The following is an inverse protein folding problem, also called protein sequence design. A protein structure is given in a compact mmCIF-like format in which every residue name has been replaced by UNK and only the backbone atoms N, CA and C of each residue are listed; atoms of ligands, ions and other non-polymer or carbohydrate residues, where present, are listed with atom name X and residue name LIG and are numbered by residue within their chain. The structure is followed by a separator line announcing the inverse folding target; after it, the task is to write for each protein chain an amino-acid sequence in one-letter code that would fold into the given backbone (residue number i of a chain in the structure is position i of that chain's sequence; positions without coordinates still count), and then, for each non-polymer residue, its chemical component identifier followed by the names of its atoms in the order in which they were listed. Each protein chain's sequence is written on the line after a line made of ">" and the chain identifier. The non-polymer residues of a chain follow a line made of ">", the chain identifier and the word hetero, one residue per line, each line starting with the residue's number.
data_IF_528745283628
#
_entry.id   IF_528745283628
#
_cell.length_a   1.000
_cell.length_b   1.000
_cell.length_c   1.000
_cell.angle_alpha   90.00
_cell.angle_beta   90.00
_cell.angle_gamma   90.00
#
_symmetry.space_group_name_H-M   'P 1'
#
loop_
_entity.id
_entity.type
_entity.pdbx_description
1 polymer ?
#
# COMPACT_ATOMS: atom_id res chain seq x y z
N UNK A 1 55.26 4.86 6.54
CA UNK A 1 55.25 6.56 6.04
C UNK A 1 54.69 6.94 6.27
N UNK A 2 54.25 7.95 7.51
CA UNK A 2 55.11 9.20 7.54
C UNK A 2 53.43 10.56 7.44
N UNK A 3 53.32 11.32 7.76
CA UNK A 3 53.75 12.08 9.44
C UNK A 3 52.63 13.14 10.01
N UNK A 4 51.87 13.24 10.99
CA UNK A 4 52.19 14.24 11.55
C UNK A 4 51.79 15.81 10.90
N UNK A 5 50.57 16.35 11.72
CA UNK A 5 50.25 17.32 12.86
C UNK A 5 49.12 17.81 12.74
N UNK A 6 48.34 18.48 13.66
CA UNK A 6 49.08 19.03 15.14
C UNK A 6 47.17 19.66 15.43
N UNK A 7 47.30 19.88 16.76
CA UNK A 7 46.77 20.72 17.69
C UNK A 7 45.75 21.29 17.64
N UNK A 8 45.16 21.88 18.54
CA UNK A 8 45.21 21.55 20.26
C UNK A 8 43.55 22.33 20.47
N UNK A 9 43.15 21.77 21.83
CA UNK A 9 42.77 22.88 23.12
C UNK A 9 41.02 22.67 23.50
N UNK A 10 40.71 23.18 24.55
CA UNK A 10 39.64 22.98 25.31
C UNK A 10 39.41 21.52 26.43
N UNK A 11 39.53 20.95 27.05
CA UNK A 11 39.55 21.67 28.93
C UNK A 11 38.43 21.82 28.90
N UNK A 12 37.74 21.19 30.09
CA UNK A 12 36.96 21.30 31.70
C UNK A 12 35.79 21.17 31.35
N UNK A 13 34.72 20.13 32.19
CA UNK A 13 34.34 20.43 33.59
C UNK A 13 33.39 19.72 33.82
N UNK A 14 33.79 18.87 34.70
CA UNK A 14 32.63 17.54 35.54
C UNK A 14 31.79 18.49 36.29
N UNK A 15 30.52 18.59 36.09
CA UNK A 15 30.00 19.55 36.86
C UNK A 15 29.16 18.04 37.47
N UNK A 16 29.46 17.61 39.14
CA UNK A 16 28.74 17.34 39.87
C UNK A 16 27.34 18.08 40.31
N UNK A 17 25.82 17.50 40.09
CA UNK A 17 25.19 17.89 40.91
C UNK A 17 24.80 17.15 42.86
N UNK A 18 24.35 18.80 42.96
CA UNK A 18 23.94 18.16 44.46
C UNK A 18 22.38 18.04 44.61
N UNK A 19 22.39 16.47 45.48
CA UNK A 19 20.73 16.41 45.68
C UNK A 19 20.70 17.57 46.85
N UNK A 20 19.22 17.76 47.04
CA UNK A 20 18.60 18.28 47.95
C UNK A 20 18.10 17.13 48.95
N UNK A 21 18.68 16.75 50.36
CA UNK A 21 17.93 16.11 51.25
C UNK A 21 17.82 16.95 52.33
N UNK A 22 16.37 17.12 52.73
CA UNK A 22 16.48 17.44 54.27
C UNK A 22 16.66 16.65 55.44
N UNK A 23 17.25 16.92 56.34
CA UNK A 23 17.16 16.50 57.70
C UNK A 23 16.98 17.48 58.36
N UNK A 24 16.02 17.80 59.33
CA UNK A 24 15.41 18.53 60.43
C UNK A 24 16.09 17.66 61.68
N UNK A 25 16.89 18.35 62.63
CA UNK A 25 16.96 17.78 64.07
C UNK A 25 18.34 18.37 64.86
N UNK A 26 18.55 18.93 66.15
CA UNK A 26 18.05 18.67 67.15
C UNK A 26 18.69 19.90 67.78
N UNK A 27 18.13 21.04 68.60
CA UNK A 27 18.80 21.97 69.71
C UNK A 27 19.81 20.48 70.62
N UNK A 28 21.04 21.33 71.33
CA UNK A 28 21.41 21.29 72.66
C UNK A 28 22.40 22.02 72.56
N UNK A 29 22.43 23.21 73.37
CA UNK A 29 22.86 23.50 74.65
C UNK A 29 24.29 22.79 74.66
N UNK A 30 25.41 23.69 75.31
CA UNK A 30 26.34 23.15 76.39
C UNK A 30 27.03 24.64 76.57
N UNK A 31 26.98 25.61 77.89
CA UNK A 31 28.02 26.68 78.19
C UNK A 31 29.17 26.09 78.44
N UNK A 32 29.82 27.49 78.35
CA UNK A 32 31.38 27.43 78.78
C UNK A 32 31.60 28.93 79.09
N UNK A 33 31.65 29.11 80.42
CA UNK A 33 31.67 30.48 80.90
C UNK A 33 33.19 30.86 81.01
N UNK A 34 33.26 32.10 80.65
CA UNK A 34 34.45 33.18 80.83
C UNK A 34 35.67 33.40 81.64
N UNK A 35 37.18 33.75 81.28
CA UNK A 35 38.16 34.37 82.35
C UNK A 35 38.35 35.64 81.63
N UNK A 36 38.95 36.62 82.50
CA UNK A 36 38.74 37.83 81.63
C UNK A 36 40.36 38.24 81.05
N UNK A 37 41.01 39.39 80.98
CA UNK A 37 41.89 40.33 81.20
C UNK A 37 41.76 41.40 80.09
N UNK A 38 41.87 42.61 81.16
CA UNK A 38 42.72 43.94 81.12
C UNK A 38 42.97 44.55 79.41
N UNK A 39 42.54 46.18 79.24
CA UNK A 39 43.08 47.07 79.63
C UNK A 39 42.10 47.93 79.34
N UNK A 40 41.19 48.68 80.16
CA UNK A 40 40.68 50.26 80.19
C UNK A 40 41.87 50.95 79.38
N UNK A 41 41.34 51.55 78.42
CA UNK A 41 41.74 53.34 77.87
C UNK A 41 40.26 53.61 77.80
N UNK A 42 39.26 54.15 78.91
CA UNK A 42 38.59 54.78 78.65
C UNK A 42 39.00 56.36 77.63
N UNK A 43 39.08 56.01 76.41
CA UNK A 43 38.48 56.93 75.08
C UNK A 43 37.20 57.71 75.89
N UNK A 44 36.95 58.68 76.26
CA UNK A 44 35.75 59.58 76.84
C UNK A 44 35.09 59.81 76.03
N UNK A 45 34.32 59.09 74.30
CA UNK A 45 33.89 59.70 73.21
C UNK A 45 32.51 59.99 73.38
N UNK A 46 32.03 61.23 73.47
CA UNK A 46 31.11 61.71 74.45
C UNK A 46 30.04 61.08 73.38
N UNK A 47 28.68 60.81 74.22
CA UNK A 47 27.71 59.98 74.60
C UNK A 47 27.07 59.99 73.10
N UNK A 48 26.94 61.56 72.74
CA UNK A 48 26.25 62.08 70.88
C UNK A 48 26.98 61.49 70.04
N UNK A 49 28.51 61.29 70.32
CA UNK A 49 29.20 61.06 69.06
C UNK A 49 28.93 59.82 68.95
N UNK A 50 28.73 58.50 69.85
CA UNK A 50 28.30 57.36 69.43
C UNK A 50 26.96 57.08 69.32
N UNK A 51 26.08 57.68 69.44
CA UNK A 51 24.52 57.74 68.99
C UNK A 51 24.62 58.23 67.48
N UNK A 52 25.22 59.51 67.37
CA UNK A 52 25.47 59.92 65.99
C UNK A 52 26.02 58.37 65.28
N UNK A 53 26.79 58.38 65.28
CA UNK A 53 27.40 56.53 64.54
C UNK A 53 26.50 55.72 64.80
N UNK A 54 25.89 55.48 65.76
CA UNK A 54 25.10 54.45 65.52
C UNK A 54 23.49 54.75 64.40
N UNK A 55 23.16 55.73 64.91
CA UNK A 55 22.43 56.45 63.83
C UNK A 55 22.37 56.32 62.34
N UNK A 56 24.16 56.90 62.20
CA UNK A 56 24.15 56.89 61.12
C UNK A 56 24.53 55.41 60.09
N UNK A 57 25.07 54.35 61.10
CA UNK A 57 25.07 52.73 61.09
C UNK A 57 23.72 52.45 60.49
N UNK A 58 22.64 52.42 61.62
CA UNK A 58 21.48 52.21 61.14
C UNK A 58 20.73 52.90 59.50
N UNK A 59 20.98 54.39 59.65
CA UNK A 59 20.84 55.02 58.30
C UNK A 59 21.31 54.47 57.53
N UNK A 60 22.74 53.68 57.59
CA UNK A 60 23.47 53.01 56.10
C UNK A 60 23.05 51.43 55.85
N UNK A 61 22.73 50.38 57.24
CA UNK A 61 22.20 49.53 56.76
C UNK A 61 20.69 49.12 56.09
N UNK A 62 19.99 50.50 56.68
CA UNK A 62 18.65 50.58 56.27
C UNK A 62 18.62 51.39 54.72
N UNK A 63 19.71 51.72 54.58
CA UNK A 63 20.11 52.33 52.76
C UNK A 63 20.49 50.78 52.08
N UNK A 64 21.30 49.80 52.38
CA UNK A 64 21.76 48.50 51.95
C UNK A 64 20.53 48.13 52.08
N UNK A 65 19.77 47.69 53.05
CA UNK A 65 18.66 46.40 53.05
C UNK A 65 17.91 47.01 52.08
N UNK A 66 17.24 48.37 51.46
CA UNK A 66 16.53 48.62 50.66
C UNK A 66 16.72 48.79 49.98
N UNK A 67 18.42 48.40 48.94
CA UNK A 67 18.84 48.36 47.88
C UNK A 67 18.78 46.97 47.45
N UNK A 68 19.32 45.82 48.45
CA UNK A 68 18.81 44.35 48.55
C UNK A 68 17.51 44.28 48.03
N UNK A 69 16.51 44.49 48.66
CA UNK A 69 15.39 44.78 48.75
C UNK A 69 14.80 44.56 46.95
N UNK A 70 15.33 46.34 46.56
CA UNK A 70 15.02 46.56 45.60
C UNK A 70 15.40 45.58 44.13
N UNK A 71 16.68 45.04 44.55
CA UNK A 71 17.32 44.06 43.42
C UNK A 71 16.75 42.74 43.47
N UNK A 72 16.16 42.49 44.68
CA UNK A 72 15.60 40.94 44.98
C UNK A 72 13.98 41.35 44.18
N UNK A 73 13.44 42.11 44.51
CA UNK A 73 12.11 42.60 43.53
C UNK A 73 12.84 42.34 42.04
N UNK A 74 13.62 43.47 41.81
CA UNK A 74 13.96 43.36 40.29
C UNK A 74 14.03 41.67 39.40
N UNK A 75 15.36 41.11 40.63
CA UNK A 75 15.35 39.47 40.50
C UNK A 75 13.75 38.71 39.81
N UNK A 76 13.17 38.78 40.81
CA UNK A 76 11.92 38.35 41.41
C UNK A 76 10.69 38.24 40.08
N UNK A 77 10.68 40.25 39.10
CA UNK A 77 10.25 40.45 38.24
C UNK A 77 10.87 39.66 36.81
N UNK A 78 11.94 39.79 36.70
CA UNK A 78 12.49 39.16 35.73
C UNK A 78 12.00 37.94 35.77
N UNK A 79 12.20 36.73 36.63
CA UNK A 79 11.90 34.97 37.11
C UNK A 79 10.51 35.16 36.75
N UNK A 80 9.42 36.03 36.95
CA UNK A 80 7.95 35.92 36.36
C UNK A 80 8.40 35.93 34.87
N UNK A 81 8.71 36.94 34.34
CA UNK A 81 9.43 37.26 33.24
C UNK A 81 9.60 36.63 32.38
N UNK A 82 10.87 35.65 32.94
CA UNK A 82 11.24 34.25 32.10
C UNK A 82 10.34 33.06 32.25
N UNK A 83 9.65 32.99 33.24
CA UNK A 83 8.48 31.99 33.62
C UNK A 83 7.22 32.21 32.25
N UNK A 84 6.73 33.56 32.38
CA UNK A 84 5.90 34.06 31.06
C UNK A 84 6.48 32.95 30.28
N UNK A 85 7.55 33.47 29.55
CA UNK A 85 8.25 33.32 28.43
C UNK A 85 8.16 32.33 27.96
N UNK A 86 8.52 31.49 29.06
CA UNK A 86 8.77 29.57 28.86
C UNK A 86 7.17 29.30 28.78
N UNK A 87 6.48 29.42 29.88
CA UNK A 87 5.01 28.74 29.94
C UNK A 87 4.73 29.22 27.89
N UNK A 88 4.51 30.58 27.25
CA UNK A 88 4.44 30.78 25.91
C UNK A 88 4.86 29.49 24.91
N UNK A 89 6.72 29.63 25.17
CA UNK A 89 7.05 28.77 24.32
C UNK A 89 6.56 27.01 24.80
N UNK A 90 6.42 26.76 25.91
CA UNK A 90 5.53 25.64 25.72
C UNK A 90 4.25 25.49 25.35
N UNK A 91 3.15 26.49 25.49
CA UNK A 91 1.88 26.29 24.91
C UNK A 91 2.43 26.09 22.97
N UNK A 92 3.47 27.16 23.05
CA UNK A 92 3.52 27.13 21.18
C UNK A 92 3.92 25.77 20.73
N UNK A 93 4.74 25.22 21.24
CA UNK A 93 5.16 23.74 21.32
C UNK A 93 4.49 23.12 21.56
N UNK A 94 3.30 22.90 21.90
CA UNK A 94 1.49 22.19 22.00
C UNK A 94 1.23 22.18 20.58
N UNK A 95 0.77 23.26 20.46
CA UNK A 95 0.55 23.83 18.79
C UNK A 95 1.46 23.18 18.10
N UNK A 96 2.06 23.39 17.65
CA UNK A 96 2.94 22.93 16.77
C UNK A 96 3.12 21.00 16.85
N UNK A 97 2.88 20.68 17.90
CA UNK A 97 2.96 19.28 18.09
C UNK A 97 1.36 18.82 17.62
N UNK A 98 0.07 19.31 18.04
CA UNK A 98 -0.74 19.20 17.15
C UNK A 98 -0.86 19.47 15.59
N UNK A 99 -0.39 20.47 15.41
CA UNK A 99 -0.26 20.56 13.82
C UNK A 99 0.50 19.58 13.29
N UNK A 100 1.92 18.94 13.57
CA UNK A 100 2.51 17.96 13.19
C UNK A 100 2.09 16.63 12.99
N UNK A 101 1.35 16.46 14.30
CA UNK A 101 0.59 14.74 14.57
C UNK A 101 -0.67 14.93 13.38
N UNK A 102 -1.13 16.09 13.12
CA UNK A 102 -2.30 16.19 11.71
C UNK A 102 -2.30 15.82 10.79
N UNK A 103 -1.04 16.67 10.48
CA UNK A 103 -0.45 16.59 9.08
C UNK A 103 0.13 15.33 8.76
N UNK A 104 1.22 14.40 9.87
CA UNK A 104 1.30 13.10 9.94
C UNK A 104 0.03 11.96 10.04
N UNK A 105 -1.05 12.39 9.84
CA UNK A 105 -2.45 11.58 9.92
C UNK A 105 -2.41 11.50 8.41
N UNK A 106 -2.58 12.74 7.81
CA UNK A 106 -3.33 12.65 6.96
C UNK A 106 -2.09 12.03 5.96
N UNK A 107 -1.09 12.22 5.70
CA UNK A 107 0.32 11.70 5.00
C UNK A 107 -0.01 10.22 4.91
N UNK A 108 -0.15 9.52 6.25
CA UNK A 108 -0.44 8.29 6.30
C UNK A 108 -1.47 7.77 5.62
N UNK A 109 -2.55 8.32 5.35
CA UNK A 109 -4.27 8.02 5.08
C UNK A 109 -3.72 8.08 3.45
N UNK A 110 -3.14 9.28 3.10
CA UNK A 110 -2.58 9.33 1.36
C UNK A 110 -1.55 8.31 1.24
N UNK A 111 -0.64 7.96 1.84
CA UNK A 111 0.23 6.42 1.31
C UNK A 111 -0.18 5.20 1.28
N UNK A 112 -1.26 5.04 2.39
CA UNK A 112 -2.17 3.99 2.28
C UNK A 112 -3.22 4.05 1.37
N UNK A 113 -3.25 4.80 1.06
CA UNK A 113 -4.41 5.11 -0.40
C UNK A 113 -3.90 4.32 -1.60
N UNK A 114 -2.12 4.97 -1.83
CA UNK A 114 -1.51 4.90 -2.62
C UNK A 114 -1.20 3.32 -3.00
N UNK A 115 -1.00 3.01 -1.55
CA UNK A 115 -0.83 1.25 -1.84
C UNK A 115 -1.90 0.83 -1.95
N UNK A 116 -2.96 1.05 -1.59
CA UNK A 116 -4.30 0.37 -2.10
C UNK A 116 -4.01 0.64 -3.70
N UNK A 117 -4.63 1.79 -3.97
CA UNK A 117 -4.41 1.57 -5.38
C UNK A 117 -3.14 0.99 -6.32
N UNK A 118 -1.82 0.55 -6.08
CA UNK A 118 -0.81 0.11 -6.45
C UNK A 118 -1.15 -1.25 -6.38
N UNK A 119 -1.95 -1.61 -5.61
CA UNK A 119 -2.66 -3.19 -5.48
C UNK A 119 -3.60 -3.52 -5.98
N UNK A 120 -4.46 -3.11 -6.59
CA UNK A 120 -5.71 -2.51 -7.66
C UNK A 120 -4.84 -2.47 -9.07
N UNK A 121 -4.03 -1.61 -9.57
CA UNK A 121 -3.61 -1.79 -10.98
C UNK A 121 -2.69 -2.65 -10.63
N UNK A 122 -1.99 -3.54 -10.18
CA UNK A 122 -1.33 -4.49 -10.03
C UNK A 122 -2.23 -5.65 -10.13
N UNK A 123 -3.27 -6.02 -9.66
CA UNK A 123 -4.15 -7.08 -10.44
C UNK A 123 -4.49 -6.75 -11.43
N UNK A 124 -5.12 -5.65 -11.84
CA UNK A 124 -5.64 -5.17 -13.62
C UNK A 124 -5.08 -5.80 -14.42
N UNK A 125 -3.44 -5.30 -13.94
CA UNK A 125 -2.17 -5.68 -14.90
C UNK A 125 -2.12 -7.19 -15.05
N UNK A 126 -1.81 -7.75 -14.10
CA UNK A 126 -2.17 -9.29 -13.84
C UNK A 126 -3.09 -9.79 -14.86
N UNK A 127 -4.22 -9.93 -14.88
CA UNK A 127 -5.84 -10.18 -15.15
C UNK A 127 -5.91 -9.86 -16.51
N UNK A 128 -5.50 -8.36 -17.27
CA UNK A 128 -4.64 -7.93 -18.36
C UNK A 128 -4.33 -9.20 -19.23
N UNK A 129 -2.91 -9.38 -18.63
CA UNK A 129 -2.06 -9.98 -19.37
C UNK A 129 -2.42 -11.75 -19.30
N UNK A 130 -2.82 -12.18 -18.13
CA UNK A 130 -3.90 -13.77 -18.21
C UNK A 130 -4.92 -13.76 -19.53
N UNK A 131 -5.20 -12.76 -19.78
CA UNK A 131 -6.73 -12.46 -20.66
C UNK A 131 -5.79 -12.60 -21.82
N UNK A 132 -4.68 -11.58 -21.87
CA UNK A 132 -4.03 -11.46 -23.76
C UNK A 132 -2.97 -12.84 -24.08
N UNK A 133 -2.77 -13.61 -22.92
CA UNK A 133 -2.39 -14.75 -23.27
C UNK A 133 -2.93 -16.18 -23.96
N UNK A 134 -4.32 -15.97 -22.86
CA UNK A 134 -4.97 -16.59 -23.36
C UNK A 134 -5.73 -16.32 -24.90
N UNK A 135 -5.85 -15.18 -25.24
CA UNK A 135 -6.21 -14.81 -26.57
C UNK A 135 -5.40 -15.39 -27.41
N UNK A 136 -3.90 -15.00 -27.50
CA UNK A 136 -2.88 -15.30 -27.94
C UNK A 136 -3.18 -16.23 -28.20
N UNK A 137 -2.83 -17.15 -27.64
CA UNK A 137 -3.01 -18.84 -27.65
C UNK A 137 -3.87 -19.35 -28.01
N UNK A 138 -5.03 -18.70 -28.48
CA UNK A 138 -6.81 -18.90 -28.77
C UNK A 138 -6.21 -18.63 -30.32
N UNK A 139 -5.69 -17.63 -30.89
CA UNK A 139 -5.60 -17.10 -32.02
C UNK A 139 -4.28 -17.90 -32.98
N UNK A 140 -3.24 -17.99 -32.13
CA UNK A 140 -2.58 -19.19 -32.48
C UNK A 140 -2.58 -20.27 -32.91
N UNK A 141 -3.75 -21.21 -32.02
CA UNK A 141 -4.32 -22.37 -32.38
C UNK A 141 -5.22 -22.34 -33.66
N UNK A 142 -6.18 -21.42 -33.57
CA UNK A 142 -6.92 -21.52 -34.79
C UNK A 142 -5.98 -20.86 -35.77
N UNK A 143 -5.26 -20.23 -36.18
CA UNK A 143 -4.40 -19.47 -37.21
C UNK A 143 -3.47 -21.19 -37.62
N UNK A 144 -2.77 -21.80 -36.63
CA UNK A 144 -2.49 -23.35 -37.21
C UNK A 144 -3.74 -24.36 -37.91
N UNK A 145 -4.50 -24.42 -37.58
CA UNK A 145 -5.74 -24.99 -37.53
C UNK A 145 -6.80 -24.96 -39.20
N UNK A 146 -6.78 -23.81 -39.17
CA UNK A 146 -6.51 -22.81 -40.56
C UNK A 146 -5.30 -23.19 -41.63
N UNK A 147 -4.24 -23.19 -41.35
CA UNK A 147 -3.44 -23.25 -42.30
C UNK A 147 -3.71 -24.85 -42.60
N UNK A 148 -3.06 -25.78 -41.25
CA UNK A 148 -2.95 -27.22 -41.70
C UNK A 148 -4.41 -28.01 -42.60
N UNK A 149 -5.38 -27.44 -42.71
CA UNK A 149 -6.90 -27.88 -43.10
C UNK A 149 -6.80 -27.17 -44.30
N UNK A 150 -6.51 -25.83 -44.68
CA UNK A 150 -5.89 -25.55 -46.40
C UNK A 150 -4.82 -26.00 -47.06
N UNK A 151 -3.71 -26.71 -46.53
CA UNK A 151 -2.50 -27.32 -47.28
C UNK A 151 -3.51 -28.31 -47.62
N UNK A 152 -4.22 -30.01 -46.25
CA UNK A 152 -4.46 -30.54 -47.00
C UNK A 152 -5.34 -30.85 -47.74
N UNK A 153 -6.05 -29.64 -47.71
CA UNK A 153 -6.84 -29.43 -49.19
C UNK A 153 -6.66 -29.62 -50.19
N UNK A 154 -5.02 -28.65 -50.09
CA UNK A 154 -4.46 -28.13 -51.44
C UNK A 154 -3.69 -29.34 -52.01
N UNK A 155 -3.38 -30.45 -51.30
CA UNK A 155 -2.65 -31.76 -51.25
C UNK A 155 -2.92 -32.85 -51.95
N UNK A 156 -4.50 -33.02 -51.50
CA UNK A 156 -5.48 -33.66 -52.35
C UNK A 156 -5.94 -34.03 -53.31
N UNK A 157 -4.89 -35.14 -54.44
CA UNK A 157 -5.45 -34.65 -55.83
C UNK A 157 -6.53 -35.45 -55.98
N UNK A 158 -7.16 -35.08 -56.73
CA UNK A 158 -8.57 -34.86 -57.18
C UNK A 158 -8.77 -35.83 -58.22
N UNK A 159 -8.11 -35.49 -59.28
CA UNK A 159 -8.00 -36.52 -60.74
C UNK A 159 -8.32 -37.84 -60.94
N UNK A 160 -8.49 -38.29 -59.79
CA UNK A 160 -9.13 -40.07 -60.61
C UNK A 160 -10.42 -40.21 -60.42
N UNK A 161 -11.09 -39.66 -59.48
CA UNK A 161 -12.55 -40.12 -58.47
C UNK A 161 -13.23 -39.24 -59.30
N UNK A 162 -13.84 -39.55 -61.19
CA UNK A 162 -15.09 -39.24 -61.90
C UNK A 162 -16.23 -39.35 -61.49
N UNK A 163 -16.76 -40.52 -61.32
CA UNK A 163 -17.65 -41.34 -61.03
C UNK A 163 -18.55 -41.78 -59.50
N UNK A 164 -17.68 -41.29 -58.40
CA UNK A 164 -18.36 -41.63 -57.10
C UNK A 164 -18.92 -40.90 -56.69
N UNK A 165 -18.80 -39.62 -56.37
CA UNK A 165 -19.46 -38.79 -55.37
C UNK A 165 -19.80 -37.61 -55.30
N UNK A 166 -20.75 -37.54 -56.40
CA UNK A 166 -21.90 -35.92 -56.61
C UNK A 166 -22.12 -35.07 -55.44
N UNK A 167 -22.30 -35.73 -54.46
CA UNK A 167 -22.80 -34.84 -53.27
C UNK A 167 -21.78 -34.98 -51.89
N UNK A 168 -20.51 -35.64 -52.44
CA UNK A 168 -19.46 -35.71 -51.33
C UNK A 168 -18.56 -34.57 -51.55
N UNK A 169 -18.14 -34.41 -52.87
CA UNK A 169 -17.06 -33.25 -53.21
C UNK A 169 -17.72 -32.10 -52.59
N UNK A 170 -18.85 -31.13 -52.81
CA UNK A 170 -19.41 -30.27 -52.69
C UNK A 170 -19.81 -30.19 -50.82
N UNK A 171 -19.53 -31.20 -50.22
CA UNK A 171 -19.82 -31.11 -48.64
C UNK A 171 -18.52 -31.11 -48.22
N UNK A 172 -17.24 -32.06 -48.59
CA UNK A 172 -16.57 -31.42 -48.47
C UNK A 172 -15.32 -30.38 -48.55
N UNK A 173 -15.93 -29.45 -49.64
CA UNK A 173 -15.66 -28.59 -49.73
C UNK A 173 -16.04 -26.96 -49.28
N UNK A 174 -17.87 -27.59 -48.56
CA UNK A 174 -18.46 -27.12 -47.68
C UNK A 174 -17.59 -27.01 -46.75
N UNK A 175 -17.62 -28.52 -45.72
CA UNK A 175 -17.15 -28.29 -44.57
C UNK A 175 -15.59 -27.77 -44.53
N UNK A 176 -14.81 -27.67 -45.27
CA UNK A 176 -13.60 -27.14 -45.42
C UNK A 176 -13.51 -25.61 -45.13
N UNK A 177 -14.62 -24.99 -46.10
CA UNK A 177 -14.98 -23.50 -46.34
C UNK A 177 -15.32 -23.09 -45.03
N UNK A 178 -16.11 -23.72 -44.21
CA UNK A 178 -16.54 -23.59 -42.92
C UNK A 178 -15.52 -23.49 -41.67
N UNK A 179 -14.78 -24.77 -41.87
CA UNK A 179 -13.97 -24.51 -41.06
C UNK A 179 -12.30 -23.67 -40.90
N UNK A 180 -11.89 -22.98 -42.10
CA UNK A 180 -10.95 -22.56 -42.33
C UNK A 180 -11.85 -20.86 -42.23
N UNK A 181 -12.91 -20.22 -42.42
CA UNK A 181 -13.87 -19.42 -42.65
C UNK A 181 -14.21 -19.32 -40.95
N UNK A 182 -14.64 -20.12 -40.00
CA UNK A 182 -15.04 -19.44 -38.56
C UNK A 182 -13.46 -19.67 -38.23
N UNK A 183 -12.01 -20.22 -38.18
CA UNK A 183 -11.30 -19.83 -37.30
C UNK A 183 -10.59 -18.78 -37.75
N UNK A 184 -10.91 -18.33 -39.74
CA UNK A 184 -10.63 -17.06 -40.04
C UNK A 184 -11.03 -15.85 -38.73
N UNK A 185 -12.64 -15.85 -38.57
CA UNK A 185 -13.41 -15.25 -38.18
C UNK A 185 -12.83 -15.65 -36.39
N UNK A 186 -13.04 -16.23 -35.71
CA UNK A 186 -11.97 -16.71 -34.22
C UNK A 186 -10.88 -15.76 -33.96
N UNK A 187 -9.85 -15.96 -34.99
CA UNK A 187 -8.61 -14.94 -35.12
C UNK A 187 -9.13 -13.39 -34.83
N UNK A 188 -9.69 -12.93 -36.24
CA UNK A 188 -10.49 -11.56 -36.24
C UNK A 188 -11.17 -11.16 -34.72
N UNK A 189 -11.39 -11.68 -34.11
CA UNK A 189 -12.21 -11.44 -32.91
C UNK A 189 -11.18 -11.23 -32.14
N UNK A 190 -10.33 -12.48 -32.04
CA UNK A 190 -9.16 -12.52 -30.45
C UNK A 190 -8.17 -11.46 -30.86
N UNK A 191 -8.16 -10.81 -32.03
CA UNK A 191 -7.04 -9.37 -32.45
C UNK A 191 -7.95 -8.23 -32.08
N UNK A 192 -9.05 -8.05 -32.48
CA UNK A 192 -9.27 -7.10 -32.20
C UNK A 192 -9.64 -6.89 -30.75
N UNK A 193 -10.44 -7.70 -29.97
CA UNK A 193 -10.20 -8.03 -28.20
C UNK A 193 -9.00 -7.36 -27.91
N UNK A 194 -7.72 -8.05 -28.47
CA UNK A 194 -6.43 -8.15 -27.47
C UNK A 194 -5.82 -6.64 -27.88
N UNK A 195 -6.59 -5.74 -29.20
CA UNK A 195 -5.96 -4.58 -29.46
C UNK A 195 -7.39 -3.65 -28.50
N UNK A 196 -8.62 -3.84 -28.19
CA UNK A 196 -9.15 -3.26 -27.27
C UNK A 196 -8.56 -3.26 -25.70
N UNK A 197 -8.37 -4.34 -25.67
CA UNK A 197 -8.03 -4.82 -24.11
C UNK A 197 -6.23 -3.54 -23.84
N UNK A 198 -5.32 -3.71 -24.94
CA UNK A 198 -4.46 -3.00 -24.85
C UNK A 198 -4.13 -1.16 -24.75
N UNK A 199 -5.53 -0.98 -25.58
CA UNK A 199 -5.79 0.29 -25.84
C UNK A 199 -6.53 0.67 -24.11
N UNK A 200 -7.05 0.07 -23.74
CA UNK A 200 -8.16 0.20 -22.53
C UNK A 200 -7.25 -0.01 -21.21
N UNK A 201 -6.33 -0.97 -21.22
CA UNK A 201 -5.49 -0.95 -19.80
C UNK A 201 -4.62 0.10 -19.58
N UNK A 202 -4.29 0.80 -20.85
CA UNK A 202 -3.32 2.36 -20.38
C UNK A 202 -4.23 3.46 -19.85
N UNK A 203 -5.73 3.45 -20.17
CA UNK A 203 -6.88 4.13 -19.57
C UNK A 203 -6.92 4.02 -17.74
N UNK A 204 -6.45 2.31 -17.64
CA UNK A 204 -6.78 2.28 -16.07
C UNK A 204 -5.60 2.19 -14.92
N UNK A 205 -4.44 2.88 -16.06
CA UNK A 205 -3.23 3.81 -15.41
C UNK A 205 -3.03 4.87 -15.63
N UNK A 206 -4.28 5.71 -15.45
CA UNK A 206 -4.20 7.45 -15.62
C UNK A 206 -3.96 8.02 -14.20
N UNK A 207 -3.78 9.05 -14.06
CA UNK A 207 -3.05 9.90 -12.96
C UNK A 207 -4.44 10.29 -12.36
N UNK A 208 -5.16 10.71 -13.49
CA UNK A 208 -6.66 11.06 -12.94
C UNK A 208 -7.62 10.09 -12.53
N UNK A 209 -7.71 9.10 -12.84
CA UNK A 209 -8.32 7.70 -12.48
C UNK A 209 -7.95 7.44 -10.50
N UNK A 210 -6.73 8.36 -10.56
CA UNK A 210 -6.02 7.67 -9.47
C UNK A 210 -6.24 8.83 -8.69
N UNK A 211 -6.25 10.03 -9.07
CA UNK A 211 -6.08 11.52 -8.61
C UNK A 211 -8.49 11.20 -7.75
N UNK A 212 -8.72 10.55 -8.80
CA UNK A 212 -10.19 10.60 -7.90
C UNK A 212 -10.27 9.33 -7.13
N UNK A 213 -9.37 8.13 -7.37
CA UNK A 213 -9.72 7.19 -6.21
C UNK A 213 -8.87 8.12 -4.90
N UNK A 214 -7.93 8.62 -4.89
CA UNK A 214 -7.29 9.49 -3.84
C UNK A 214 -8.04 10.57 -2.93
N UNK A 215 -9.11 10.91 -3.63
CA UNK A 215 -9.76 12.23 -3.35
C UNK A 215 -11.27 11.52 -2.66
N UNK A 216 -11.45 9.96 -3.23
CA UNK A 216 -12.71 9.21 -2.90
C UNK A 216 -12.23 8.73 -1.24
N UNK A 217 -10.97 8.54 -1.28
CA UNK A 217 -10.17 7.60 -0.30
C UNK A 217 -10.46 8.31 1.25
N UNK A 218 -10.24 9.85 0.57
CA UNK A 218 -9.58 11.03 1.59
C UNK A 218 -10.79 10.95 2.08
N UNK A 219 -12.11 11.01 1.55
CA UNK A 219 -13.29 12.09 1.90
C UNK A 219 -13.71 10.56 2.45
N UNK A 220 -13.74 9.21 2.16
CA UNK A 220 -13.73 8.33 3.29
C UNK A 220 -13.33 7.88 4.88
N UNK A 221 -11.57 8.85 4.27
CA UNK A 221 -10.95 8.54 6.19
C UNK A 221 -11.75 9.36 6.73
N UNK A 222 -12.22 10.23 6.12
CA UNK A 222 -12.46 11.78 7.46
C UNK A 222 -13.79 11.55 7.56
N UNK A 223 -14.89 11.03 6.79
CA UNK A 223 -16.25 10.58 6.95
C UNK A 223 -16.62 8.77 8.05
N UNK A 224 -15.62 8.46 7.97
CA UNK A 224 -15.18 6.83 8.19
C UNK A 224 -17.04 6.36 8.69
N UNK A 225 -17.51 5.71 8.34
CA UNK A 225 -19.32 5.62 8.35
C UNK A 225 -18.97 4.29 9.17
N UNK A 226 -18.95 4.43 10.10
CA UNK A 226 -19.08 3.18 11.29
C UNK A 226 -18.13 2.06 11.20
N UNK A 227 -17.19 0.95 11.93
CA UNK A 227 -16.48 0.53 11.99
C UNK A 227 -16.60 -0.73 11.31
N UNK A 228 -15.66 -0.84 10.39
CA UNK A 228 -15.78 -2.25 9.30
C UNK A 228 -16.37 -1.43 7.68
N UNK A 229 -16.88 -0.44 7.76
CA UNK A 229 -17.18 0.09 6.25
C UNK A 229 -15.83 -0.05 5.42
N UNK A 230 -16.06 -0.75 4.26
CA UNK A 230 -14.88 -0.46 2.82
C UNK A 230 -14.35 0.65 2.40
N UNK A 231 -13.14 0.45 2.19
CA UNK A 231 -12.70 1.98 1.39
C UNK A 231 -13.19 1.81 -0.14
N UNK A 232 -13.86 3.38 -0.54
CA UNK A 232 -14.18 3.09 -2.31
C UNK A 232 -13.09 2.10 -2.85
N UNK A 233 -13.94 0.95 -3.86
CA UNK A 233 -13.41 0.69 -5.22
C UNK A 233 -13.38 1.66 -6.08
N UNK A 234 -12.29 1.57 -6.83
CA UNK A 234 -12.58 2.05 -8.06
C UNK A 234 -13.46 1.95 -9.08
N UNK A 235 -13.94 3.27 -9.75
CA UNK A 235 -15.50 2.89 -10.10
C UNK A 235 -15.05 2.53 -11.94
N UNK A 236 -13.67 1.99 -12.50
CA UNK A 236 -12.95 1.68 -13.82
C UNK A 236 -12.24 0.38 -13.10
N UNK A 237 -12.94 -0.85 -13.39
CA UNK A 237 -12.10 -1.58 -13.67
C UNK A 237 -11.87 -2.89 -14.56
N UNK A 238 -10.98 -3.31 -15.14
CA UNK A 238 -11.01 -4.42 -16.18
C UNK A 238 -11.62 -5.48 -16.18
N UNK A 239 -12.17 -5.49 -15.15
CA UNK A 239 -12.70 -6.88 -14.67
C UNK A 239 -14.13 -6.20 -15.68
N UNK A 240 -15.05 -5.35 -15.07
CA UNK A 240 -16.39 -4.80 -15.07
C UNK A 240 -16.16 -4.48 -17.00
N UNK A 241 -14.88 -3.78 -17.24
CA UNK A 241 -15.13 -3.37 -18.63
C UNK A 241 -14.90 -5.38 -19.74
N UNK A 242 -14.20 -6.30 -18.87
CA UNK A 242 -14.02 -7.17 -19.65
C UNK A 242 -15.11 -8.11 -19.69
N UNK A 243 -16.38 -7.83 -19.22
CA UNK A 243 -17.76 -8.40 -18.69
C UNK A 243 -18.77 -7.89 -19.24
N UNK A 244 -18.97 -6.34 -19.47
CA UNK A 244 -19.89 -5.70 -20.58
C UNK A 244 -19.43 -5.56 -21.66
N UNK A 245 -17.79 -5.71 -22.45
CA UNK A 245 -17.35 -5.38 -23.97
C UNK A 245 -16.71 -7.02 -24.10
N UNK A 246 -15.58 -7.43 -23.71
CA UNK A 246 -15.15 -8.66 -24.08
C UNK A 246 -15.74 -9.69 -23.81
N UNK A 247 -16.29 -9.85 -22.59
CA UNK A 247 -16.84 -11.55 -22.62
C UNK A 247 -18.23 -12.31 -23.68
N UNK A 248 -19.13 -11.12 -23.96
CA UNK A 248 -19.89 -11.91 -25.20
C UNK A 248 -19.30 -12.12 -26.29
N UNK A 249 -18.27 -11.12 -26.69
CA UNK A 249 -17.30 -11.50 -27.79
C UNK A 249 -16.11 -12.85 -27.97
N UNK A 250 -15.82 -12.83 -26.75
CA UNK A 250 -15.26 -13.79 -26.29
C UNK A 250 -15.83 -14.99 -26.24
N UNK A 251 -16.90 -15.48 -25.48
CA UNK A 251 -17.30 -16.91 -25.74
C UNK A 251 -17.75 -16.75 -26.98
N UNK A 252 -17.89 -16.03 -28.04
CA UNK A 252 -18.62 -16.44 -29.16
C UNK A 252 -17.34 -17.18 -30.06
N UNK A 253 -16.25 -16.18 -29.90
CA UNK A 253 -14.94 -16.88 -30.53
C UNK A 253 -14.80 -18.06 -30.06
N UNK A 254 -14.51 -18.44 -28.56
CA UNK A 254 -14.44 -19.85 -28.75
C UNK A 254 -15.45 -20.82 -28.71
N UNK A 255 -16.91 -20.66 -28.83
CA UNK A 255 -17.69 -21.15 -29.80
C UNK A 255 -17.32 -21.49 -31.61
N UNK A 256 -17.19 -20.84 -32.00
CA UNK A 256 -16.63 -20.84 -33.28
C UNK A 256 -15.18 -21.31 -33.68
N UNK A 257 -14.95 -21.48 -32.47
CA UNK A 257 -13.32 -22.25 -32.31
C UNK A 257 -13.53 -23.81 -32.62
N UNK A 258 -14.39 -24.18 -30.86
CA UNK A 258 -15.23 -25.33 -30.82
C UNK A 258 -15.65 -25.60 -32.54
N UNK A 259 -16.36 -25.09 -33.04
CA UNK A 259 -17.41 -25.47 -33.62
C UNK A 259 -16.44 -25.80 -35.03
N UNK A 260 -15.32 -25.03 -35.03
CA UNK A 260 -14.20 -25.70 -36.34
C UNK A 260 -13.66 -26.65 -35.96
N UNK A 261 -13.25 -27.26 -35.06
CA UNK A 261 -12.76 -28.15 -34.15
C UNK A 261 -14.11 -28.97 -35.12
N UNK A 262 -14.91 -29.11 -34.77
CA UNK A 262 -16.15 -29.94 -34.77
C UNK A 262 -15.61 -30.25 -36.62
N UNK A 263 -16.00 -29.33 -37.73
CA UNK A 263 -16.10 -29.17 -38.99
C UNK A 263 -14.88 -30.10 -39.61
N UNK A 264 -13.79 -29.71 -38.90
CA UNK A 264 -12.56 -30.11 -39.20
C UNK A 264 -12.99 -32.00 -39.08
N UNK A 265 -13.46 -32.76 -38.10
CA UNK A 265 -13.57 -33.99 -37.57
C UNK A 265 -14.63 -34.19 -38.49
N UNK A 266 -15.69 -33.30 -39.10
CA UNK A 266 -16.51 -34.03 -40.16
C UNK A 266 -15.98 -34.19 -41.66
N UNK A 267 -15.18 -32.78 -41.70
CA UNK A 267 -14.45 -32.72 -42.92
C UNK A 267 -13.45 -34.00 -43.50
N UNK A 268 -12.61 -34.77 -42.14
CA UNK A 268 -11.84 -35.91 -42.22
C UNK A 268 -12.65 -37.16 -42.64
N UNK A 269 -13.83 -37.18 -42.12
CA UNK A 269 -14.54 -38.68 -42.28
C UNK A 269 -15.07 -38.63 -43.59
N UNK A 270 -15.44 -37.24 -44.19
CA UNK A 270 -15.62 -36.84 -45.49
C UNK A 270 -14.75 -37.26 -46.85
N UNK A 271 -13.54 -36.99 -46.49
CA UNK A 271 -12.26 -37.10 -46.90
C UNK A 271 -12.04 -38.73 -46.94
N UNK A 272 -11.96 -39.06 -46.36
CA UNK A 272 -12.20 -40.69 -45.56
C UNK A 272 -12.71 -41.42 -47.37
N UNK A 273 -14.00 -40.89 -46.91
CA UNK A 273 -15.07 -41.93 -47.98
C UNK A 273 -14.69 -41.10 -49.94
N UNK A 274 -13.89 -40.08 -49.55
CA UNK A 274 -13.47 -39.73 -51.07
C UNK A 274 -12.35 -40.74 -51.28
N UNK A 275 -11.24 -40.60 -50.05
CA UNK A 275 -9.97 -41.50 -50.15
C UNK A 275 -10.44 -42.88 -50.40
N UNK A 276 -10.74 -43.65 -49.59
CA UNK A 276 -11.13 -44.64 -49.55
C UNK A 276 -12.68 -45.28 -50.19
N UNK A 277 -13.07 -44.80 -51.58
CA UNK A 277 -13.88 -45.24 -52.18
C UNK A 277 -13.62 -47.08 -52.50
N UNK A 278 -13.10 -47.43 -52.76
CA UNK A 278 -12.18 -48.88 -53.25
C UNK A 278 -12.59 -49.72 -52.25
N UNK A 279 -12.91 -48.99 -50.67
CA UNK A 279 -13.19 -49.78 -49.69
C UNK A 279 -13.59 -49.71 -48.35
N UNK A 280 -15.26 -49.86 -48.73
CA UNK A 280 -15.83 -49.64 -47.55
C UNK A 280 -15.79 -49.49 -45.95
N UNK A 281 -15.14 -50.71 -45.69
CA UNK A 281 -14.13 -51.03 -44.52
C UNK A 281 -13.54 -49.97 -43.57
N UNK A 282 -12.51 -49.35 -44.43
CA UNK A 282 -11.52 -48.77 -44.38
C UNK A 282 -12.36 -46.99 -43.71
N UNK A 283 -13.07 -46.52 -44.76
CA UNK A 283 -13.85 -45.78 -44.43
C UNK A 283 -14.68 -45.43 -43.58
N UNK A 284 -15.73 -46.36 -43.13
CA UNK A 284 -16.31 -46.67 -41.90
C UNK A 284 -15.47 -46.76 -40.88
N UNK A 285 -14.34 -47.65 -40.56
CA UNK A 285 -13.55 -47.27 -39.53
C UNK A 285 -13.39 -45.94 -39.06
N UNK A 286 -12.45 -45.35 -40.36
CA UNK A 286 -12.08 -43.66 -40.12
C UNK A 286 -13.27 -43.02 -39.10
N UNK A 287 -14.04 -42.68 -40.05
CA UNK A 287 -15.89 -42.32 -39.43
C UNK A 287 -15.53 -42.28 -38.17
N UNK A 288 -16.03 -43.84 -38.01
CA UNK A 288 -16.39 -44.23 -36.53
C UNK A 288 -14.89 -43.83 -35.74
N UNK A 289 -13.92 -43.74 -35.87
CA UNK A 289 -12.84 -42.87 -35.03
C UNK A 289 -13.07 -41.50 -34.83
N UNK A 290 -13.27 -41.08 -35.96
CA UNK A 290 -13.83 -40.02 -35.91
C UNK A 290 -14.77 -39.05 -35.13
N UNK A 291 -15.89 -39.52 -35.30
CA UNK A 291 -17.38 -39.92 -34.80
C UNK A 291 -17.18 -39.84 -32.97
N UNK A 292 -16.63 -40.95 -32.75
CA UNK A 292 -15.72 -40.76 -31.03
C UNK A 292 -15.22 -39.71 -30.74
N UNK A 293 -14.13 -39.79 -31.66
CA UNK A 293 -13.46 -38.82 -30.72
C UNK A 293 -13.81 -37.01 -31.29
N UNK A 294 -14.92 -37.11 -31.87
CA UNK A 294 -15.82 -35.60 -31.83
C UNK A 294 -16.79 -36.00 -30.76
N UNK A 295 -17.17 -36.84 -30.70
CA UNK A 295 -17.86 -37.27 -29.35
C UNK A 295 -17.33 -36.84 -27.81
N UNK A 296 -15.77 -37.14 -28.03
CA UNK A 296 -14.89 -36.92 -26.76
C UNK A 296 -14.88 -35.62 -26.34
N UNK A 297 -14.67 -34.98 -27.50
CA UNK A 297 -14.21 -33.72 -27.40
C UNK A 297 -15.33 -32.58 -27.38
N UNK A 298 -16.60 -33.27 -27.58
CA UNK A 298 -17.67 -32.53 -27.18
C UNK A 298 -18.20 -32.35 -25.82
N UNK A 299 -17.58 -33.49 -25.19
CA UNK A 299 -17.88 -34.01 -23.86
C UNK A 299 -17.16 -32.80 -23.31
N UNK A 300 -16.01 -33.16 -23.49
CA UNK A 300 -14.75 -32.37 -22.52
C UNK A 300 -14.87 -30.82 -22.97
N UNK A 301 -15.42 -30.49 -24.06
CA UNK A 301 -15.88 -29.03 -24.27
C UNK A 301 -16.50 -28.67 -23.69
N UNK A 302 -18.06 -29.66 -23.22
CA UNK A 302 -18.93 -29.03 -22.70
C UNK A 302 -19.09 -29.19 -20.96
N UNK A 303 -17.81 -30.06 -20.47
CA UNK A 303 -17.89 -30.11 -19.19
C UNK A 303 -16.58 -29.13 -18.74
N UNK A 304 -15.94 -28.20 -19.58
CA UNK A 304 -15.03 -27.04 -19.28
C UNK A 304 -15.62 -26.09 -19.60
N UNK A 305 -16.11 -25.79 -20.00
CA UNK A 305 -17.28 -24.62 -20.44
C UNK A 305 -18.41 -24.12 -19.83
N UNK A 306 -18.62 -25.69 -19.42
CA UNK A 306 -19.85 -25.38 -18.16
C UNK A 306 -19.26 -24.73 -16.90
N UNK A 307 -17.78 -25.53 -16.38
CA UNK A 307 -17.08 -25.29 -15.33
C UNK A 307 -16.09 -23.50 -15.27
N UNK A 308 -16.15 -23.09 -16.50
CA UNK A 308 -14.96 -21.71 -16.68
C UNK A 308 -16.49 -20.57 -16.90
N UNK A 309 -17.33 -21.39 -17.13
CA UNK A 309 -18.58 -19.97 -17.03
C UNK A 309 -19.22 -19.90 -15.80
N UNK A 310 -19.23 -21.01 -14.96
CA UNK A 310 -19.84 -20.69 -13.13
C UNK A 310 -18.58 -20.54 -12.45
N UNK A 311 -17.64 -20.39 -12.54
CA UNK A 311 -16.04 -20.28 -12.81
C UNK A 311 -16.23 -18.54 -12.05
N UNK A 312 -16.06 -18.07 -13.74
CA UNK A 312 -16.57 -16.48 -13.67
C UNK A 312 -17.75 -15.63 -13.08
N UNK A 313 -18.75 -16.17 -12.91
CA UNK A 313 -20.04 -15.88 -11.98
C UNK A 313 -19.94 -15.86 -10.44
N UNK A 314 -18.89 -17.21 -10.23
CA UNK A 314 -18.51 -16.97 -8.48
C UNK A 314 -17.64 -15.88 -8.11
N UNK A 315 -16.56 -16.01 -9.47
CA UNK A 315 -15.91 -14.94 -9.23
C UNK A 315 -15.94 -13.82 -9.42
N UNK A 316 -17.00 -13.10 -10.09
CA UNK A 316 -17.82 -11.98 -10.47
C UNK A 316 -18.03 -11.11 -9.12
N UNK A 317 -19.61 -12.68 -8.56
CA UNK A 317 -20.03 -12.21 -7.38
C UNK A 317 -19.04 -11.99 -6.33
N UNK A 318 -17.78 -12.62 -6.17
CA UNK A 318 -16.61 -12.58 -5.12
C UNK A 318 -16.09 -11.53 -5.23
N UNK A 319 -15.76 -10.94 -6.44
CA UNK A 319 -14.78 -9.71 -6.47
C UNK A 319 -16.10 -8.14 -6.30
N UNK A 320 -17.34 -8.59 -6.06
CA UNK A 320 -17.92 -7.56 -5.63
C UNK A 320 -18.31 -7.85 -3.89
N UNK A 321 -18.15 -9.22 -3.79
CA UNK A 321 -18.54 -9.33 -2.39
C UNK A 321 -17.48 -9.71 -1.59
N UNK A 322 -16.07 -10.43 -2.02
CA UNK A 322 -14.68 -11.07 -1.29
C UNK A 322 -13.41 -9.71 -1.28
N UNK A 323 -13.92 -8.22 -1.57
CA UNK A 323 -13.53 -7.11 -0.91
C UNK A 323 -13.87 -7.20 0.54
N UNK A 324 -15.13 -8.27 1.34
CA UNK A 324 -14.77 -8.66 2.50
C UNK A 324 -13.67 -8.89 3.19
N UNK A 325 -12.75 -8.42 2.87
CA UNK A 325 -12.21 -8.05 4.46
C UNK A 325 -12.65 -7.71 5.41
N UNK A 326 -12.96 -8.52 6.23
CA UNK A 326 -13.23 -8.10 7.34
C UNK A 326 -11.82 -7.27 8.20
N UNK A 327 -11.71 -6.07 7.83
CA UNK A 327 -10.06 -5.74 8.31
C UNK A 327 -11.15 -5.24 10.02
N UNK A 328 -11.20 -5.83 10.74
CA UNK A 328 -11.67 -5.67 12.14
C UNK A 328 -10.62 -4.77 12.58
N UNK A 329 -10.34 -4.00 12.02
CA UNK A 329 -9.10 -3.09 12.25
C UNK A 329 -9.79 -1.11 11.99
N UNK A 330 -8.66 -0.58 12.66
CA UNK A 330 -9.40 1.08 12.20
C UNK A 330 -8.57 1.59 10.82
N UNK A 331 -9.39 2.90 10.15
CA UNK A 331 -9.05 3.17 9.06
C UNK A 331 -7.41 2.79 8.18
N UNK A 332 -7.09 2.79 8.98
CA UNK A 332 -5.52 3.22 8.92
C UNK A 332 -5.11 0.86 8.53
N UNK A 333 -5.58 0.19 9.14
CA UNK A 333 -5.14 -1.23 9.37
C UNK A 333 -5.63 -1.75 7.86
N UNK A 334 -6.23 -1.16 6.25
CA UNK A 334 -6.49 -1.35 5.06
C UNK A 334 -5.44 -1.51 4.18
N UNK A 335 -4.02 -1.36 5.21
CA UNK A 335 -2.91 -1.45 3.85
C UNK A 335 -2.26 -2.95 4.10
N UNK A 336 -2.80 -3.87 5.52
CA UNK A 336 -2.54 -5.14 6.03
C UNK A 336 -2.79 -6.34 5.28
N UNK A 337 -2.71 -7.41 4.80
CA UNK A 337 -3.13 -8.71 4.10
C UNK A 337 -4.43 -8.70 5.30
N UNK A 338 -5.22 -9.23 4.36
CA UNK A 338 -6.40 -9.81 5.47
C UNK A 338 -6.18 -10.89 6.27
N UNK A 339 -6.30 -10.80 7.39
CA UNK A 339 -6.76 -12.16 8.70
C UNK A 339 -6.93 -13.10 7.70
N UNK A 340 -6.76 -14.63 7.35
CA UNK A 340 -7.34 -15.32 7.24
C UNK A 340 -8.72 -15.46 8.04
N UNK A 341 -9.75 -15.01 7.85
CA UNK A 341 -10.94 -15.16 9.01
C UNK A 341 -10.60 -16.54 9.69
N UNK A 342 -10.14 -16.08 11.00
CA UNK A 342 -10.10 -17.11 11.73
C UNK A 342 -12.01 -17.73 11.80
N UNK A 343 -12.10 -18.63 10.99
CA UNK A 343 -12.82 -19.78 10.84
C UNK A 343 -13.09 -20.05 12.12
N UNK A 344 -14.28 -19.39 13.34
CA UNK A 344 -14.17 -19.32 14.73
C UNK A 344 -14.67 -20.79 14.97
N UNK A 345 -13.44 -21.41 15.93
CA UNK A 345 -13.18 -22.22 16.29
C UNK A 345 -14.79 -23.04 16.50
N UNK A 346 -15.33 -24.00 16.65
CA UNK A 346 -16.32 -24.17 16.97
C UNK A 346 -15.83 -25.00 18.62
N UNK A 347 -16.00 -23.98 19.30
CA UNK A 347 -15.69 -24.59 21.02
C UNK A 347 -16.62 -25.15 20.65
N UNK A 348 -15.90 -26.50 20.50
CA UNK A 348 -16.72 -28.13 20.93
C UNK A 348 -16.76 -27.86 22.52
N UNK A 349 -18.01 -27.19 23.14
CA UNK A 349 -18.77 -27.27 24.26
C UNK A 349 -18.92 -28.99 24.27
N UNK A 350 -18.17 -29.86 24.66
CA UNK A 350 -18.23 -30.92 25.54
C UNK A 350 -19.83 -31.04 26.19
N UNK A 351 -20.77 -31.86 25.76
CA UNK A 351 -22.18 -32.05 25.92
C UNK A 351 -22.49 -33.60 26.07
N UNK A 352 -22.58 -34.03 26.90
CA UNK A 352 -22.88 -35.91 26.74
C UNK A 352 -24.57 -35.30 26.92
N UNK A 353 -24.95 -36.91 26.26
CA UNK A 353 -26.26 -37.02 26.94
C UNK A 353 -27.60 -36.64 25.86
N UNK A 354 -28.21 -37.19 25.46
CA UNK A 354 -29.31 -38.29 25.47
C UNK A 354 -30.49 -37.20 25.23
N UNK A 355 -31.34 -37.36 23.60
CA UNK A 355 -33.13 -37.48 24.04
C UNK A 355 -33.61 -36.55 22.39
N UNK A 356 -34.58 -37.21 22.09
CA UNK A 356 -35.77 -37.18 21.78
C UNK A 356 -36.17 -35.76 21.08
N UNK A 357 -37.07 -36.27 19.86
CA UNK A 357 -37.02 -35.64 18.58
C UNK A 357 -38.23 -34.46 19.02
N UNK A 358 -38.70 -33.62 17.83
CA UNK A 358 -39.18 -32.24 18.27
C UNK A 358 -39.20 -31.63 16.77
N UNK A 359 -39.86 -31.44 16.04
CA UNK A 359 -39.98 -30.41 15.36
C UNK A 359 -40.16 -28.97 15.69
N UNK A 360 -39.72 -27.79 14.93
CA UNK A 360 -40.24 -26.85 14.79
C UNK A 360 -39.73 -25.61 14.85
N UNK A 361 -39.99 -24.55 14.14
CA UNK A 361 -39.45 -23.14 13.44
C UNK A 361 -39.43 -22.07 14.80
N UNK A 362 -38.30 -21.21 14.93
CA UNK A 362 -38.45 -20.07 14.89
C UNK A 362 -37.15 -19.14 14.23
N UNK A 363 -37.50 -18.08 13.97
CA UNK A 363 -36.58 -16.50 13.38
C UNK A 363 -36.09 -16.38 14.85
N UNK A 364 -34.98 -15.93 14.40
CA UNK A 364 -33.63 -15.63 15.73
C UNK A 364 -32.61 -14.52 14.74
N UNK A 365 -33.04 -13.29 14.24
CA UNK A 365 -31.86 -12.48 13.81
C UNK A 365 -31.12 -12.00 14.79
N UNK A 366 -30.30 -12.80 15.54
CA UNK A 366 -29.31 -11.95 16.01
C UNK A 366 -28.71 -11.50 15.22
N UNK A 367 -28.21 -10.09 15.42
CA UNK A 367 -27.93 -8.85 15.21
C UNK A 367 -26.65 -9.12 16.17
N UNK A 368 -25.43 -9.48 15.79
CA UNK A 368 -24.60 -9.51 16.53
C UNK A 368 -23.50 -8.18 16.47
N UNK A 369 -24.17 -7.27 17.21
CA UNK A 369 -23.60 -6.15 17.43
C UNK A 369 -22.21 -6.47 18.39
N UNK A 370 -21.37 -5.84 16.68
CA UNK A 370 -19.56 -5.83 17.11
C UNK A 370 -19.85 -4.57 17.91
N UNK A 371 -19.58 -4.79 19.19
CA UNK A 371 -19.50 -3.21 19.50
C UNK A 371 -17.70 -3.20 20.20
N UNK A 372 -17.90 -2.18 18.88
CA UNK A 372 -16.73 -1.42 18.52
C UNK A 372 -16.54 -0.02 19.40
N UNK A 373 -16.73 -0.33 20.99
CA UNK A 373 -15.84 0.19 21.94
C UNK A 373 -14.18 0.33 21.55
N UNK A 374 -14.27 1.86 21.37
CA UNK A 374 -12.85 1.97 21.46
C UNK A 374 -11.87 1.08 22.48
N UNK A 375 -10.97 0.65 22.43
CA UNK A 375 -10.02 0.18 23.17
C UNK A 375 -9.62 0.53 24.07
N UNK A 376 -10.04 0.48 25.58
CA UNK A 376 -9.59 1.67 26.33
C UNK A 376 -7.93 1.47 26.65
N UNK A 377 -7.94 3.12 26.53
CA UNK A 377 -6.33 3.30 26.65
C UNK A 377 -5.58 2.68 27.78
N UNK A 378 -5.27 1.45 27.69
CA UNK A 378 -4.31 1.03 29.24
C UNK A 378 -2.95 -0.40 28.95
N UNK A 379 -2.43 0.56 28.32
CA UNK A 379 -1.05 0.25 28.60
C UNK A 379 0.23 1.11 28.15
N UNK A 380 0.71 2.41 28.55
CA UNK A 380 1.91 3.15 28.39
C UNK A 380 2.72 2.18 28.11
N UNK A 381 3.28 1.09 27.15
CA UNK A 381 4.73 1.26 27.01
C UNK A 381 5.37 2.43 27.38
N UNK A 382 6.79 2.52 27.73
CA UNK A 382 7.18 3.61 27.79
C UNK A 382 7.63 4.21 26.59
N UNK A 383 7.89 4.80 25.61
CA UNK A 383 8.17 5.29 24.23
C UNK A 383 9.01 6.15 24.85
N UNK A 384 10.13 5.51 24.98
CA UNK A 384 11.35 6.61 24.56
C UNK A 384 11.21 8.00 23.74
N UNK A 385 11.32 8.83 24.24
CA UNK A 385 11.19 10.35 23.54
C UNK A 385 11.81 9.89 21.94
N UNK A 386 11.79 10.53 21.14
CA UNK A 386 12.06 9.92 19.72
C UNK A 386 12.97 10.97 19.89
N UNK A 387 14.34 10.89 18.99
CA UNK A 387 15.31 11.90 19.08
C UNK A 387 15.12 13.09 18.96
N UNK A 388 15.35 14.20 19.24
CA UNK A 388 15.43 15.92 18.32
C UNK A 388 15.14 15.79 16.93
N UNK A 389 14.25 16.57 16.49
CA UNK A 389 14.25 16.31 15.10
C UNK A 389 15.36 16.38 14.55
N UNK A 390 16.49 15.56 13.73
CA UNK A 390 16.91 16.48 12.75
C UNK A 390 16.75 17.84 12.16
N UNK A 391 17.90 18.67 12.06
CA UNK A 391 18.07 19.34 11.24
C UNK A 391 16.84 19.65 9.95
N UNK A 392 15.96 20.44 10.19
CA UNK A 392 15.38 20.62 8.52
C UNK A 392 15.88 20.14 7.23
N UNK A 393 15.20 19.02 6.61
CA UNK A 393 15.54 18.51 5.34
C UNK A 393 16.28 19.71 4.51
N UNK A 394 15.44 21.18 4.58
CA UNK A 394 15.20 22.27 3.87
C UNK A 394 17.15 22.56 4.55
N UNK A 395 17.40 22.73 5.59
CA UNK A 395 18.43 22.92 6.09
C UNK A 395 19.93 21.92 5.40
N UNK A 396 19.67 21.06 5.39
CA UNK A 396 20.87 19.85 4.67
C UNK A 396 20.58 20.69 3.10
N UNK A 397 19.93 20.50 2.59
CA UNK A 397 19.54 20.96 1.20
C UNK A 397 20.35 21.99 0.89
N UNK A 398 19.92 23.04 1.61
CA UNK A 398 20.74 24.23 1.66
C UNK A 398 22.18 24.36 1.67
N UNK A 399 22.66 23.94 3.08
CA UNK A 399 23.85 23.30 3.20
C UNK A 399 24.77 22.39 1.47
N UNK A 400 23.91 21.51 1.02
CA UNK A 400 24.29 21.19 -0.03
C UNK A 400 24.30 22.13 -1.40
N UNK A 401 23.36 23.09 -1.45
CA UNK A 401 23.22 23.78 -2.42
C UNK A 401 24.70 25.09 -2.50
N UNK A 402 24.88 25.39 -1.28
CA UNK A 402 26.09 26.28 -0.66
C UNK A 402 27.44 25.62 -1.00
N UNK A 403 27.74 24.46 -1.01
CA UNK A 403 28.85 23.32 -1.38
C UNK A 403 28.95 23.28 -2.71
N UNK A 404 27.56 23.24 -3.34
CA UNK A 404 28.02 22.77 -5.25
C UNK A 404 28.31 24.54 -5.63
N UNK A 405 27.69 25.36 -4.78
CA UNK A 405 27.93 26.76 -5.68
C UNK A 405 29.10 27.25 -5.25
N UNK A 406 30.30 26.53 -4.28
CA UNK A 406 31.28 26.87 -3.43
C UNK A 406 32.31 26.28 -4.74
N UNK A 407 32.32 25.01 -4.98
CA UNK A 407 32.67 24.57 -5.96
C UNK A 407 32.52 24.48 -7.70
N UNK A 408 31.71 25.48 -7.77
CA UNK A 408 31.40 26.21 -9.01
C UNK A 408 32.59 27.32 -8.71
N UNK A 409 32.32 27.97 -8.18
CA UNK A 409 33.20 29.14 -8.18
C UNK A 409 34.67 29.23 -8.06
N UNK A 410 35.27 27.60 -7.00
CA UNK A 410 36.08 27.11 -7.03
C UNK A 410 36.83 27.03 -8.60
N UNK A 411 36.02 26.18 -9.38
CA UNK A 411 36.67 26.03 -10.42
C UNK A 411 36.37 26.97 -11.38
N UNK A 412 36.26 28.21 -11.45
CA UNK A 412 35.51 29.63 -12.01
C UNK A 412 36.92 30.75 -11.68
N UNK A 413 37.94 30.11 -10.76
CA UNK A 413 39.35 31.15 -9.85
C UNK A 413 40.68 30.65 -10.81
N UNK A 414 40.28 29.11 -11.66
CA UNK A 414 41.61 29.29 -12.61
C UNK A 414 40.87 29.98 -14.12
N UNK A 415 40.82 31.05 -14.32
CA UNK A 415 40.62 32.01 -15.44
C UNK A 415 40.80 31.60 -16.77
N UNK A 416 40.82 30.13 -17.12
CA UNK A 416 40.71 29.63 -18.75
C UNK A 416 39.88 28.65 -19.12
N UNK A 417 38.67 29.43 -19.60
CA UNK A 417 38.16 28.43 -20.64
C UNK A 417 38.59 27.07 -21.28
N UNK A 418 37.93 26.09 -20.43
CA UNK A 418 38.95 25.02 -21.53
C UNK A 418 37.81 25.02 -22.81
N UNK A 419 38.90 25.05 -24.12
CA UNK A 419 38.29 24.89 -25.50
C UNK A 419 37.91 23.36 -26.22
N UNK A 420 36.37 22.84 -25.86
CA UNK A 420 36.28 21.92 -26.16
C UNK A 420 36.67 20.80 -27.87
N UNK A 421 37.84 21.53 -27.73
CA UNK A 421 38.60 20.84 -29.18
C UNK A 421 39.31 19.80 -29.06
N UNK A 422 39.29 19.15 -28.95
CA UNK A 422 41.05 17.48 -28.89
C UNK A 422 39.88 16.11 -28.47
N UNK A 423 39.20 15.45 -29.42
CA UNK A 423 39.08 14.06 -28.99
C UNK A 423 39.72 13.66 -29.99
N UNK A 424 40.61 12.70 -30.00
CA UNK A 424 41.10 12.00 -31.59
C UNK A 424 40.30 10.84 -32.04
N UNK A 425 40.00 10.92 -33.27
CA UNK A 425 39.24 9.68 -33.55
C UNK A 425 39.47 8.09 -33.69
#
# INVERSE_FOLDING_TARGET
>A
MGGCSRRQAAARLSGARPTPDACVHSRRQQRARPQPLRRRRAIAMDARLLEGLLAGYDSAQGREWRAEDRAWRAQDLEWRRMEERKMAMELDFIAAQRVWRAEDQEQRHLDNARVLWARVVERNRRDVEEKSEQLKALANMAALIAGFSLVAFLQTDWTGFVDTTGALLPLFAATMALTVGTDMVCVIICTLMLVSIIKTGQKYMSDEEEAEFMARTREFAVNYPACGARPPAPQRSFAMHWQTRCEGSWRRAFALFGLSIACLFANLAVAAWIKFDHSLAAASIVSAIMIASLAGVAWHHRKWTAHILTSEQVALAQSTERVALVSTGLPFDWHLKPAPAQHGGNASLHNGASGGGGLAAAAGAGLLQVDCRQPQRGEQQQHQPPPPPSPPQQQQQQQQQQQQQQQQQALWVDGQPASADQLPV
#
